data_IF_479363664649
#
_entry.id   IF_479363664649
#
_cell.length_a   1.000
_cell.length_b   1.000
_cell.length_c   1.000
_cell.angle_alpha   90.00
_cell.angle_beta   90.00
_cell.angle_gamma   90.00
#
_symmetry.space_group_name_H-M   'P 1'
#
loop_
_entity.id
_entity.type
_entity.pdbx_description
1 polymer ?
#
# COMPACT_ATOMS: atom_id res chain seq x y z
N UNK A 1 17.22 27.98 -45.83
CA UNK A 1 17.72 26.84 -46.48
C UNK A 1 19.03 26.50 -45.52
N UNK A 2 19.18 25.42 -44.52
CA UNK A 2 20.01 25.15 -43.96
C UNK A 2 20.06 23.65 -43.86
N UNK A 3 20.92 22.72 -45.05
CA UNK A 3 21.45 21.51 -45.03
C UNK A 3 22.12 21.45 -43.95
N UNK A 4 23.00 19.97 -43.38
CA UNK A 4 23.62 19.26 -42.96
C UNK A 4 23.35 18.59 -42.00
N UNK A 5 23.50 17.51 -40.97
CA UNK A 5 24.07 15.98 -41.79
C UNK A 5 23.64 14.76 -40.82
N UNK A 6 23.42 13.68 -41.19
CA UNK A 6 23.68 12.85 -40.55
C UNK A 6 24.50 12.84 -39.51
N UNK A 7 24.17 11.81 -38.39
CA UNK A 7 25.12 10.78 -37.82
C UNK A 7 24.31 9.44 -37.45
N UNK A 8 24.20 8.20 -37.77
CA UNK A 8 23.82 6.78 -37.93
C UNK A 8 24.96 6.24 -36.44
N UNK A 9 24.76 6.07 -35.52
CA UNK A 9 26.08 5.73 -34.34
C UNK A 9 24.70 3.95 -34.40
N UNK A 10 25.16 2.94 -35.15
CA UNK A 10 25.30 2.20 -35.14
C UNK A 10 26.14 1.39 -33.76
N UNK A 11 25.99 1.15 -32.79
CA UNK A 11 26.36 0.76 -31.78
C UNK A 11 26.25 -0.69 -31.32
N UNK A 12 27.00 -1.85 -32.11
CA UNK A 12 27.37 -2.78 -31.93
C UNK A 12 26.90 -3.73 -30.81
N UNK A 13 25.97 -4.60 -31.09
CA UNK A 13 26.00 -6.19 -30.32
C UNK A 13 27.35 -6.46 -29.62
N UNK A 14 27.65 -6.62 -28.55
CA UNK A 14 28.63 -7.79 -28.09
C UNK A 14 27.54 -8.80 -27.35
N UNK A 15 27.47 -9.68 -27.92
CA UNK A 15 27.43 -10.97 -27.43
C UNK A 15 28.13 -11.74 -26.73
N UNK A 16 28.19 -11.41 -25.28
CA UNK A 16 28.96 -12.45 -24.20
C UNK A 16 28.39 -13.33 -23.98
N UNK A 17 28.69 -14.57 -24.98
CA UNK A 17 28.98 -16.01 -24.27
C UNK A 17 29.25 -16.44 -23.61
N UNK A 18 28.83 -15.92 -22.32
CA UNK A 18 29.29 -16.89 -20.91
C UNK A 18 28.73 -18.05 -20.29
N UNK A 19 30.41 -18.77 -20.46
CA UNK A 19 30.00 -20.24 -20.36
C UNK A 19 29.37 -20.72 -18.66
N UNK A 20 27.95 -20.71 -18.69
CA UNK A 20 27.59 -21.50 -17.65
C UNK A 20 28.31 -22.82 -17.18
N UNK A 21 29.33 -22.58 -16.24
CA UNK A 21 29.57 -23.29 -15.16
C UNK A 21 28.67 -23.78 -14.47
N UNK A 22 27.51 -24.84 -14.68
CA UNK A 22 26.62 -25.79 -14.29
C UNK A 22 27.55 -26.15 -13.02
N UNK A 23 27.44 -25.33 -11.85
CA UNK A 23 28.06 -26.13 -9.89
C UNK A 23 26.87 -26.68 -9.89
N UNK A 24 27.26 -28.09 -10.06
CA UNK A 24 26.39 -28.94 -9.17
C UNK A 24 26.06 -28.17 -7.59
N UNK A 25 25.05 -27.64 -7.39
CA UNK A 25 25.18 -27.35 -5.78
C UNK A 25 24.55 -28.73 -5.57
N UNK A 26 25.36 -28.70 -4.22
CA UNK A 26 25.06 -30.42 -3.13
C UNK A 26 23.23 -29.78 -2.74
N UNK A 27 22.22 -30.98 -3.61
CA UNK A 27 20.68 -30.79 -3.04
C UNK A 27 20.76 -31.15 -1.46
N UNK A 28 21.03 -30.19 -0.78
CA UNK A 28 20.60 -29.94 0.44
C UNK A 28 19.15 -30.56 1.30
N UNK A 29 18.88 -31.58 1.35
CA UNK A 29 17.58 -31.84 1.78
C UNK A 29 17.37 -31.02 2.46
N UNK A 30 16.04 -30.42 2.01
CA UNK A 30 14.91 -29.44 2.15
C UNK A 30 14.27 -30.06 3.82
N UNK A 31 14.82 -29.74 4.83
CA UNK A 31 14.48 -30.35 6.01
C UNK A 31 12.68 -29.55 5.94
N UNK A 32 11.69 -30.04 6.15
CA UNK A 32 10.18 -29.55 6.04
C UNK A 32 10.07 -28.99 7.61
N UNK A 33 11.05 -28.07 7.59
CA UNK A 33 10.10 -26.84 8.72
C UNK A 33 9.34 -27.04 8.62
N UNK A 34 8.40 -27.37 9.29
CA UNK A 34 6.64 -27.32 10.16
C UNK A 34 6.87 -26.21 10.60
N UNK A 35 6.86 -24.88 9.77
CA UNK A 35 6.47 -23.55 10.10
C UNK A 35 5.18 -23.80 10.97
N UNK A 36 5.21 -24.13 11.94
CA UNK A 36 4.32 -23.97 13.21
C UNK A 36 3.53 -22.52 13.69
N UNK A 37 2.48 -22.79 12.84
CA UNK A 37 1.47 -21.64 12.49
C UNK A 37 1.19 -21.36 13.47
N UNK A 38 2.20 -21.06 14.60
CA UNK A 38 1.60 -20.07 15.52
C UNK A 38 0.38 -19.09 15.41
N UNK A 39 -1.00 -19.69 15.90
CA UNK A 39 -1.67 -18.46 16.08
C UNK A 39 -1.48 -17.47 15.91
N UNK A 40 -1.31 -16.17 15.53
CA UNK A 40 -0.97 -14.77 15.95
C UNK A 40 -2.20 -14.36 16.57
N UNK A 41 -2.24 -14.30 18.26
CA UNK A 41 -3.13 -13.54 18.51
C UNK A 41 -3.50 -12.18 18.41
N UNK A 42 -4.38 -12.42 17.30
CA UNK A 42 -4.66 -10.73 16.38
C UNK A 42 -5.72 -10.14 17.45
N UNK A 43 -5.83 -9.09 17.75
CA UNK A 43 -6.82 -8.32 18.19
C UNK A 43 -8.59 -8.10 17.87
N UNK A 44 -8.85 -8.20 18.91
CA UNK A 44 -10.66 -8.43 18.60
C UNK A 44 -10.80 -7.14 17.45
N UNK A 45 -11.80 -7.47 16.41
CA UNK A 45 -12.32 -6.92 15.19
C UNK A 45 -13.08 -5.81 16.14
N UNK A 46 -13.00 -4.25 15.73
CA UNK A 46 -13.59 -3.26 16.69
C UNK A 46 -15.07 -3.15 15.94
N UNK A 47 -15.99 -2.69 16.46
CA UNK A 47 -17.39 -2.17 15.99
C UNK A 47 -17.04 -1.20 15.65
N UNK A 48 -16.13 -0.16 15.62
CA UNK A 48 -16.45 1.44 15.26
C UNK A 48 -15.69 0.88 13.45
N UNK A 49 -16.36 2.24 12.66
CA UNK A 49 -16.36 2.24 11.50
C UNK A 49 -15.28 3.30 10.74
N UNK A 50 -14.40 3.25 9.65
CA UNK A 50 -13.64 4.68 9.27
C UNK A 50 -14.55 5.72 9.18
N UNK A 51 -15.50 6.09 9.09
CA UNK A 51 -16.60 6.94 9.57
C UNK A 51 -16.57 7.89 10.73
N UNK A 52 -16.51 6.92 11.98
CA UNK A 52 -15.92 7.37 12.77
C UNK A 52 -15.11 8.03 13.13
N UNK A 53 -14.23 7.30 12.68
CA UNK A 53 -12.87 7.86 12.83
C UNK A 53 -12.53 9.15 12.38
N UNK A 54 -12.83 9.24 10.71
CA UNK A 54 -13.10 10.43 10.31
C UNK A 54 -14.42 11.66 10.53
N UNK A 55 -14.82 11.16 11.58
CA UNK A 55 -15.93 12.20 12.49
C UNK A 55 -15.03 12.78 13.45
N UNK A 56 -14.29 11.75 14.32
CA UNK A 56 -13.93 11.77 15.47
C UNK A 56 -12.51 12.83 15.03
N UNK A 57 -12.04 12.88 13.86
CA UNK A 57 -11.10 13.84 13.56
C UNK A 57 -11.44 15.24 12.72
N UNK A 58 -11.99 15.14 12.50
CA UNK A 58 -13.24 16.22 11.53
C UNK A 58 -13.59 17.35 12.91
N UNK A 59 -14.09 16.62 14.29
CA UNK A 59 -14.50 17.36 15.37
C UNK A 59 -13.02 18.01 15.91
N UNK A 60 -12.29 16.64 16.14
CA UNK A 60 -11.27 17.72 17.05
C UNK A 60 -9.81 18.75 15.84
N UNK A 61 -10.26 18.85 14.99
CA UNK A 61 -9.86 19.93 14.11
C UNK A 61 -10.80 20.96 14.00
N UNK A 62 -11.98 21.15 13.94
CA UNK A 62 -12.95 22.35 14.40
C UNK A 62 -13.57 22.71 15.41
N UNK A 63 -13.53 21.97 16.50
CA UNK A 63 -14.07 22.44 17.60
C UNK A 63 -13.20 22.50 18.62
N UNK A 64 -11.80 22.19 18.71
CA UNK A 64 -11.11 22.17 20.10
C UNK A 64 -10.33 23.52 20.12
N UNK A 65 -10.30 24.08 21.29
CA UNK A 65 -9.48 25.19 21.73
C UNK A 65 -7.70 24.75 21.60
N UNK A 66 -7.33 23.08 21.83
CA UNK A 66 -6.18 22.96 21.52
C UNK A 66 -6.42 21.70 20.42
N UNK A 67 -6.23 21.96 19.12
CA UNK A 67 -6.22 20.78 17.79
C UNK A 67 -5.45 19.83 18.10
N UNK A 68 -3.97 19.96 18.49
CA UNK A 68 -3.22 19.17 19.03
C UNK A 68 -3.26 18.28 20.10
N UNK A 69 -3.39 18.48 20.70
CA UNK A 69 -4.04 17.46 21.72
C UNK A 69 -5.39 17.25 21.89
N UNK A 70 -6.16 17.34 21.16
CA UNK A 70 -7.55 16.61 20.45
C UNK A 70 -6.86 15.36 19.46
N UNK A 71 -6.22 15.85 18.43
CA UNK A 71 -6.07 14.63 17.61
C UNK A 71 -5.07 13.88 18.11
N UNK A 72 -3.72 14.33 19.71
CA UNK A 72 -3.60 13.31 19.87
C UNK A 72 -4.40 12.29 20.79
N UNK A 73 -5.81 12.80 21.78
CA UNK A 73 -6.51 11.76 22.00
C UNK A 73 -7.55 10.78 21.12
N UNK A 74 -7.68 11.31 20.10
CA UNK A 74 -8.23 10.48 18.58
C UNK A 74 -7.19 9.07 18.22
N UNK A 75 -6.16 9.97 18.17
CA UNK A 75 -4.93 8.51 17.97
C UNK A 75 -4.93 7.62 18.92
N UNK A 76 -4.96 7.82 20.25
CA UNK A 76 -5.01 7.10 21.04
C UNK A 76 -5.99 6.17 21.78
N UNK A 77 -7.39 6.53 20.96
CA UNK A 77 -8.51 6.02 21.21
C UNK A 77 -8.49 4.92 20.06
N UNK A 78 -7.54 4.99 19.23
CA UNK A 78 -7.67 4.49 17.89
C UNK A 78 -6.63 3.85 17.46
N UNK A 79 -5.67 3.74 18.02
CA UNK A 79 -4.33 2.91 18.70
C UNK A 79 -4.41 1.71 18.81
N UNK A 80 -3.87 0.51 18.71
CA UNK A 80 -3.29 -1.05 18.64
C UNK A 80 -5.21 -1.94 18.69
N UNK A 81 -6.14 -0.89 18.16
CA UNK A 81 -7.38 -1.47 17.75
C UNK A 81 -7.01 -2.41 16.15
N UNK A 82 -7.96 -3.39 15.95
CA UNK A 82 -8.08 -3.63 14.58
C UNK A 82 -9.47 -3.31 14.18
N UNK A 83 -9.45 -2.73 12.79
CA UNK A 83 -10.60 -2.48 11.96
C UNK A 83 -11.08 -3.29 10.49
N UNK A 84 -12.50 -3.09 10.21
CA UNK A 84 -12.58 -3.28 8.93
C UNK A 84 -12.35 -2.03 8.44
N UNK A 85 -11.74 -2.00 7.16
CA UNK A 85 -11.49 -0.90 6.26
C UNK A 85 -12.35 -1.14 4.99
N UNK A 86 -12.59 -0.17 4.04
CA UNK A 86 -13.21 -0.04 2.76
C UNK A 86 -12.38 0.94 2.22
N UNK A 87 -11.45 0.48 1.02
CA UNK A 87 -10.69 1.52 0.28
C UNK A 87 -10.93 1.56 -0.76
N UNK A 88 -10.50 2.28 -1.77
CA UNK A 88 -10.34 2.69 -3.58
C UNK A 88 -8.95 2.76 -4.01
N UNK A 89 -8.69 1.45 -4.41
CA UNK A 89 -7.57 1.21 -5.21
C UNK A 89 -7.90 1.81 -6.32
N UNK A 90 -6.63 2.67 -7.06
CA UNK A 90 -6.68 3.03 -8.71
C UNK A 90 -5.59 2.49 -9.04
N UNK A 91 -5.78 1.65 -10.05
CA UNK A 91 -4.71 0.78 -10.63
C UNK A 91 -3.42 1.46 -11.22
N UNK A 92 -3.52 2.38 -11.99
CA UNK A 92 -2.47 3.24 -11.87
C UNK A 92 -1.45 4.08 -10.93
N UNK A 93 -2.30 4.10 -10.04
CA UNK A 93 -1.64 4.24 -8.74
C UNK A 93 -0.75 3.02 -7.40
N UNK A 94 -1.52 1.97 -8.21
CA UNK A 94 -0.86 1.02 -7.11
C UNK A 94 0.30 -0.13 -8.54
N UNK A 95 0.90 0.73 -8.98
CA UNK A 95 2.05 0.12 -9.68
C UNK A 95 3.18 -0.94 -8.89
N UNK A 96 3.37 -0.53 -7.63
CA UNK A 96 4.64 -1.67 -6.70
C UNK A 96 3.81 -1.46 -5.65
N UNK A 97 3.93 -2.82 -4.97
CA UNK A 97 3.64 -3.11 -3.54
C UNK A 97 3.60 -1.75 -2.01
N UNK A 98 4.83 -1.49 -2.97
CA UNK A 98 5.12 -0.30 -1.95
C UNK A 98 4.65 1.63 -1.94
N UNK A 99 4.04 1.56 -3.33
CA UNK A 99 3.11 2.62 -4.00
C UNK A 99 1.35 2.21 -4.69
N UNK A 100 0.62 1.33 -3.69
CA UNK A 100 -0.41 1.48 -3.79
C UNK A 100 -0.88 2.25 -2.62
N UNK A 101 -0.93 3.65 -3.28
CA UNK A 101 -2.17 4.40 -2.61
C UNK A 101 -3.91 3.89 -2.48
N UNK A 102 -3.86 4.18 -1.39
CA UNK A 102 -5.58 3.61 -1.22
C UNK A 102 -6.98 5.01 -0.38
N UNK A 103 -7.42 5.27 -1.22
CA UNK A 103 -8.62 6.34 -0.86
C UNK A 103 -8.88 5.80 0.30
N UNK A 104 -8.94 6.20 1.79
CA UNK A 104 -9.96 5.71 2.83
C UNK A 104 -11.26 6.27 3.31
N UNK A 105 -11.22 6.82 1.92
CA UNK A 105 -12.48 7.66 2.20
C UNK A 105 -12.83 8.16 0.45
N UNK A 106 -14.55 8.25 0.06
CA UNK A 106 -14.89 8.88 -1.02
C UNK A 106 -15.07 10.21 -1.01
N UNK A 107 -15.10 11.02 0.01
CA UNK A 107 -15.26 12.33 0.39
C UNK A 107 -14.00 13.03 0.59
N UNK A 108 -13.05 12.94 -0.03
CA UNK A 108 -11.92 13.93 -0.43
C UNK A 108 -13.12 14.76 -1.42
N UNK A 109 -13.86 15.65 -0.74
CA UNK A 109 -14.79 17.26 -1.49
C UNK A 109 -13.71 17.84 -1.32
N UNK A 110 -13.94 19.07 -2.73
CA UNK A 110 -13.18 19.06 -3.66
C UNK A 110 -12.31 20.69 -3.19
N UNK A 111 -12.90 20.49 -2.14
CA UNK A 111 -12.19 21.75 -1.07
C UNK A 111 -11.73 21.81 0.14
N UNK A 112 -11.16 20.05 0.07
CA UNK A 112 -10.16 19.68 1.43
C UNK A 112 -8.68 19.52 0.84
N UNK A 113 -7.84 20.41 1.36
CA UNK A 113 -5.97 20.13 1.01
C UNK A 113 -6.09 18.63 1.58
N UNK A 114 -5.41 18.07 0.20
CA UNK A 114 -4.24 17.05 0.61
C UNK A 114 -3.68 17.15 2.02
N UNK A 115 -3.64 16.99 3.30
CA UNK A 115 -3.22 16.61 4.34
C UNK A 115 -2.61 15.44 3.88
N UNK A 116 -1.16 15.55 3.84
CA UNK A 116 -0.13 15.02 3.60
C UNK A 116 -0.13 14.12 5.33
N UNK A 117 0.11 12.89 5.03
CA UNK A 117 0.45 12.07 6.05
C UNK A 117 -0.93 11.42 6.81
N UNK A 118 -1.91 11.74 6.56
CA UNK A 118 -3.43 11.36 6.49
C UNK A 118 -3.73 9.79 5.76
N UNK A 119 -3.26 9.80 4.47
CA UNK A 119 -3.39 8.87 3.42
C UNK A 119 -2.48 7.13 4.29
N UNK A 120 -3.15 6.68 4.85
CA UNK A 120 -2.15 5.27 5.29
C UNK A 120 -1.84 4.60 4.03
N UNK A 121 -0.58 4.26 3.98
CA UNK A 121 0.66 3.51 2.88
C UNK A 121 -0.07 1.80 4.01
N UNK A 122 -0.74 1.18 2.72
CA UNK A 122 -0.97 -0.15 3.11
C UNK A 122 0.34 -0.54 2.79
N UNK A 123 0.91 -1.35 3.56
CA UNK A 123 1.77 -2.40 3.25
C UNK A 123 1.67 -3.32 2.75
N UNK A 124 1.28 -3.91 1.82
CA UNK A 124 1.09 -5.21 1.16
C UNK A 124 2.27 -6.09 1.21
N UNK A 125 1.78 -7.18 1.41
CA UNK A 125 3.08 -8.53 1.15
C UNK A 125 2.75 -8.79 -0.83
N UNK A 126 3.84 -9.37 -0.90
CA UNK A 126 3.68 -9.59 -2.41
C UNK A 126 2.63 -10.39 -3.31
N UNK A 127 2.32 -10.99 -2.31
CA UNK A 127 1.34 -11.92 -2.81
C UNK A 127 -0.32 -10.97 -2.18
N UNK A 128 -0.38 -10.62 -1.47
CA UNK A 128 -1.71 -9.89 -1.65
C UNK A 128 -1.50 -8.15 -2.90
N UNK A 129 -0.68 -7.82 -3.31
CA UNK A 129 -0.54 -6.93 -4.06
C UNK A 129 -0.67 -7.31 -5.45
N UNK A 130 -0.88 -8.79 -5.50
CA UNK A 130 -0.58 -9.38 -6.79
C UNK A 130 -2.01 -9.42 -7.09
N UNK A 131 -2.47 -10.19 -5.45
CA UNK A 131 -3.56 -10.36 -5.82
C UNK A 131 -4.72 -9.28 -5.89
N UNK A 132 -4.47 -8.27 -5.44
CA UNK A 132 -5.11 -6.70 -5.44
C UNK A 132 -5.26 -6.22 -6.72
N UNK A 133 -3.76 -6.40 -7.90
CA UNK A 133 -3.79 -6.06 -8.84
C UNK A 133 -4.76 -6.48 -9.83
N UNK A 134 -4.61 -7.78 -9.78
CA UNK A 134 -5.64 -8.58 -10.73
C UNK A 134 -7.00 -8.45 -10.63
N UNK A 135 -7.27 -8.82 -8.99
CA UNK A 135 -8.81 -8.37 -8.96
C UNK A 135 -9.37 -6.91 -9.64
N UNK A 136 -8.48 -5.89 -9.68
CA UNK A 136 -8.66 -4.64 -9.69
C UNK A 136 -8.10 -3.87 -11.49
N UNK A 137 -7.65 -4.84 -12.18
CA UNK A 137 -7.93 -4.45 -13.40
C UNK A 137 -8.61 -3.93 -14.56
N UNK A 138 -8.68 -2.39 -14.34
CA UNK A 138 -9.57 -1.85 -15.09
C UNK A 138 -9.40 -0.34 -14.88
N UNK A 139 -9.87 0.35 -15.94
CA UNK A 139 -9.63 1.96 -15.72
C UNK A 139 -9.53 2.65 -14.60
N UNK A 140 -10.83 2.16 -13.54
CA UNK A 140 -11.54 2.58 -12.53
C UNK A 140 -11.09 2.51 -11.10
N UNK A 141 -11.99 3.13 -10.44
CA UNK A 141 -11.61 2.92 -8.81
C UNK A 141 -12.26 1.32 -8.65
N UNK A 142 -11.81 0.55 -8.02
CA UNK A 142 -11.54 -1.06 -7.44
C UNK A 142 -11.90 -0.61 -5.63
N UNK A 143 -13.06 -0.65 -4.84
CA UNK A 143 -13.53 -0.92 -3.86
C UNK A 143 -12.82 -2.27 -3.26
N UNK A 144 -11.98 -2.10 -2.03
CA UNK A 144 -11.50 -3.54 -1.45
C UNK A 144 -11.80 -3.56 0.23
N UNK A 145 -12.12 -4.51 0.33
CA UNK A 145 -12.24 -4.59 2.26
C UNK A 145 -11.05 -5.51 2.77
N UNK A 146 -10.71 -4.63 3.89
CA UNK A 146 -9.34 -5.34 4.32
C UNK A 146 -9.33 -5.19 5.62
N UNK A 147 -8.97 -5.65 6.61
CA UNK A 147 -9.00 -5.80 7.96
C UNK A 147 -7.24 -5.58 8.75
N UNK A 148 -7.38 -4.57 9.31
CA UNK A 148 -5.70 -3.87 9.99
C UNK A 148 -5.76 -3.23 11.24
N UNK A 149 -4.71 -3.34 11.72
CA UNK A 149 -4.77 -2.80 13.02
C UNK A 149 -3.89 -1.22 13.09
N UNK A 150 -4.26 -0.33 13.72
CA UNK A 150 -3.81 0.73 13.91
C UNK A 150 -2.88 1.02 14.53
N UNK A 151 -1.67 1.53 13.47
CA UNK A 151 -0.60 1.73 14.42
C UNK A 151 0.18 3.09 14.86
#
# INVERSE_FOLDING_TARGET
MNKKLVLLILGSLCVVAGAVSAELSPRVPVAEVAMDSAEVDLPALSPLSQYQLIRALAVAERDADDVGAALARVRRDWQGRRYRWRAYVVGSLCATPNACNVLVTDRLGADRDVVVGWMPRLHLSGVAHRRLAAGCAGPGRCEIRFEGTMS
#
